data_IF_721076630524
#
_entry.id   IF_721076630524
#
_cell.length_a   1.000
_cell.length_b   1.000
_cell.length_c   1.000
_cell.angle_alpha   90.00
_cell.angle_beta   90.00
_cell.angle_gamma   90.00
#
_symmetry.space_group_name_H-M   'P 1'
#
loop_
_entity.id
_entity.type
_entity.pdbx_description
1 polymer ?
#
# COMPACT_ATOMS: atom_id res chain seq x y z
N UNK A 1 5.43 1.14 4.20
CA UNK A 1 4.33 1.66 4.70
C UNK A 1 2.81 1.79 3.27
N UNK A 2 3.08 2.25 2.91
CA UNK A 2 1.72 3.10 1.63
C UNK A 2 1.33 1.85 1.02
N UNK A 3 2.50 1.01 0.14
CA UNK A 3 2.42 -0.23 -0.41
C UNK A 3 1.66 -1.22 -0.03
N UNK A 4 2.14 -1.48 1.38
CA UNK A 4 1.50 -2.29 2.43
C UNK A 4 -0.22 -2.58 2.89
N UNK A 5 -0.08 -1.11 3.21
CA UNK A 5 -1.57 -0.70 3.50
C UNK A 5 -2.34 -0.56 1.94
N UNK A 6 -2.20 -0.62 0.57
CA UNK A 6 -3.10 -1.11 -0.60
C UNK A 6 -2.95 -2.50 -0.52
N UNK A 7 -1.99 -3.45 -0.44
CA UNK A 7 -2.19 -4.32 -0.83
C UNK A 7 -2.84 -5.42 0.04
N UNK A 8 -2.66 -4.71 1.16
CA UNK A 8 -3.88 -5.67 2.61
C UNK A 8 -5.23 -4.83 2.43
N UNK A 9 -5.58 -3.56 1.86
CA UNK A 9 -7.12 -3.11 1.65
C UNK A 9 -7.75 -3.82 0.23
N UNK A 10 -8.01 -4.82 -0.02
CA UNK A 10 -8.70 -5.64 -1.80
C UNK A 10 -7.63 -5.75 -2.48
N UNK A 11 -5.90 -5.82 -1.95
CA UNK A 11 -5.36 -6.14 -2.83
C UNK A 11 -4.18 -5.35 -3.33
N UNK A 12 -3.02 -5.35 -3.84
CA UNK A 12 -2.07 -4.25 -4.55
C UNK A 12 -3.21 -3.73 -6.00
N UNK A 13 -3.57 -2.58 -5.36
CA UNK A 13 -4.23 -2.64 -7.14
C UNK A 13 -4.48 -0.68 -7.34
N UNK A 14 -3.35 -0.25 -6.24
CA UNK A 14 -3.43 1.14 -5.81
C UNK A 14 -4.98 1.60 -5.69
N UNK A 15 -6.06 1.24 -4.79
CA UNK A 15 -7.15 1.74 -4.60
C UNK A 15 -6.74 3.06 -3.41
N UNK A 16 -5.73 2.71 -2.88
CA UNK A 16 -5.23 3.69 -1.82
C UNK A 16 -5.01 5.32 -1.99
N UNK A 17 -4.85 5.10 -3.74
CA UNK A 17 -4.54 6.53 -4.03
C UNK A 17 -5.32 7.34 -4.36
N UNK A 18 -6.79 6.54 -4.63
CA UNK A 18 -7.81 7.59 -5.15
C UNK A 18 -8.54 8.34 -4.13
N UNK A 19 -8.47 9.03 -4.15
CA UNK A 19 -9.31 10.52 -3.43
C UNK A 19 -10.54 10.43 -3.09
N UNK A 20 -11.65 10.62 -2.07
CA UNK A 20 -13.05 10.80 -1.96
C UNK A 20 -13.48 12.36 -3.08
N UNK A 21 -14.21 11.89 -3.81
CA UNK A 21 -14.84 12.66 -4.99
C UNK A 21 -15.81 14.10 -3.70
N UNK A 22 -15.78 15.57 -4.60
CA UNK A 22 -16.35 16.24 -3.63
C UNK A 22 -18.01 15.43 -3.41
N UNK A 23 -18.31 15.93 -2.36
CA UNK A 23 -19.75 15.76 -1.97
C UNK A 23 -20.20 14.16 -1.85
N UNK A 24 -19.07 13.11 -1.51
CA UNK A 24 -19.25 12.15 -1.82
C UNK A 24 -19.88 11.53 -0.31
N UNK A 25 -21.19 10.84 -0.12
CA UNK A 25 -21.06 10.35 1.45
C UNK A 25 -20.13 8.82 1.44
N UNK A 26 -19.37 8.27 0.43
CA UNK A 26 -18.41 7.39 0.59
C UNK A 26 -17.71 7.68 0.47
N UNK A 27 -16.18 7.42 1.86
CA UNK A 27 -15.01 8.21 1.75
C UNK A 27 -13.95 7.10 0.65
N UNK A 28 -13.00 7.26 0.68
CA UNK A 28 -11.93 6.88 -0.07
C UNK A 28 -11.28 6.34 1.08
N UNK A 29 -10.48 5.04 1.10
CA UNK A 29 -9.15 4.47 1.73
C UNK A 29 -8.77 5.33 2.28
N UNK A 30 -8.14 7.16 1.99
CA UNK A 30 -6.70 7.67 2.52
C UNK A 30 -8.00 8.46 3.88
N UNK A 31 -8.97 8.44 3.79
CA UNK A 31 -9.65 8.96 4.87
C UNK A 31 -10.54 8.00 5.75
N UNK A 32 -10.09 6.85 5.96
CA UNK A 32 -9.99 5.51 6.95
C UNK A 32 -8.90 6.66 8.01
N UNK A 33 -9.59 6.34 9.15
CA UNK A 33 -8.83 6.91 10.48
C UNK A 33 -7.29 6.05 10.30
N UNK A 34 -7.43 4.97 10.19
CA UNK A 34 -6.25 3.90 9.94
C UNK A 34 -4.89 4.80 9.27
N UNK A 35 -5.54 5.15 8.17
CA UNK A 35 -4.69 6.06 6.84
C UNK A 35 -4.50 7.48 7.06
N UNK A 36 -5.02 8.06 8.57
CA UNK A 36 -4.81 9.42 8.23
C UNK A 36 -3.51 10.02 8.63
N UNK A 37 -2.65 9.23 9.26
CA UNK A 37 -1.43 9.08 9.81
C UNK A 37 -0.55 8.70 8.60
N UNK A 38 -1.00 8.41 7.11
CA UNK A 38 -0.06 8.08 5.85
C UNK A 38 0.56 9.55 5.30
N UNK A 39 2.21 9.45 5.53
CA UNK A 39 2.85 10.50 4.86
C UNK A 39 1.92 11.33 3.24
N UNK A 40 1.54 12.10 3.31
CA UNK A 40 1.49 12.87 2.08
C UNK A 40 2.12 12.93 0.80
N UNK A 41 3.03 13.14 1.15
CA UNK A 41 4.65 13.09 0.89
C UNK A 41 4.99 11.73 -0.18
N UNK A 42 4.82 10.54 0.64
CA UNK A 42 4.25 9.50 -0.31
C UNK A 42 3.86 9.30 -1.35
N UNK A 43 2.01 9.76 -1.09
CA UNK A 43 1.40 9.76 -2.34
C UNK A 43 2.02 10.78 -3.36
N UNK A 44 2.57 11.85 -3.24
CA UNK A 44 3.27 12.85 -4.40
C UNK A 44 3.86 12.13 -4.76
N UNK A 45 5.02 11.50 -3.90
CA UNK A 45 6.23 10.80 -4.79
C UNK A 45 5.79 9.69 -5.75
N UNK A 46 4.44 9.13 -5.56
CA UNK A 46 3.65 8.01 -6.58
C UNK A 46 3.28 8.74 -8.22
N UNK A 47 2.50 9.89 -7.60
CA UNK A 47 1.77 10.95 -8.79
C UNK A 47 3.34 11.29 -9.46
N UNK A 48 4.15 12.34 -8.59
CA UNK A 48 5.27 12.59 -9.51
C UNK A 48 5.86 11.33 -10.28
N UNK A 49 6.22 10.43 -9.95
CA UNK A 49 6.34 8.67 -10.88
C UNK A 49 5.44 8.92 -11.82
N UNK A 50 4.83 8.65 -11.56
CA UNK A 50 3.37 8.74 -12.69
C UNK A 50 3.44 9.43 -13.84
N UNK A 51 3.09 10.97 -13.32
CA UNK A 51 3.40 11.69 -14.42
C UNK A 51 4.96 11.01 -15.55
N UNK A 52 6.08 11.38 -14.82
CA UNK A 52 7.05 11.34 -15.38
C UNK A 52 6.56 9.88 -16.34
N UNK A 53 6.68 8.77 -15.54
CA UNK A 53 6.69 7.52 -16.56
C UNK A 53 5.40 7.62 -18.14
N UNK A 54 4.47 8.28 -17.35
CA UNK A 54 3.71 8.82 -18.32
C UNK A 54 4.37 9.49 -19.38
N UNK A 55 4.46 10.73 -19.10
CA UNK A 55 5.76 11.38 -20.49
C UNK A 55 6.81 10.19 -21.51
N UNK A 56 6.97 9.32 -21.01
CA UNK A 56 7.67 8.39 -21.49
C UNK A 56 6.73 7.13 -22.49
N UNK A 57 5.83 6.49 -21.63
CA UNK A 57 4.93 5.22 -22.07
C UNK A 57 3.65 5.77 -21.36
N UNK A 58 3.07 6.43 -22.11
CA UNK A 58 1.37 6.67 -21.63
C UNK A 58 0.29 5.35 -21.86
N UNK A 59 -0.04 5.16 -20.77
CA UNK A 59 -0.99 4.44 -20.80
C UNK A 59 -0.38 3.16 -20.25
N UNK A 60 0.98 2.76 -20.04
CA UNK A 60 1.33 1.63 -19.97
C UNK A 60 1.88 1.07 -18.74
N UNK A 61 2.26 1.66 -17.75
CA UNK A 61 2.54 1.02 -16.49
C UNK A 61 1.49 1.57 -15.49
N UNK A 62 0.98 0.57 -14.24
CA UNK A 62 -0.03 1.11 -13.72
C UNK A 62 0.50 1.31 -12.11
N UNK A 63 -0.85 2.61 -11.69
CA UNK A 63 -0.07 3.20 -10.59
C UNK A 63 0.14 1.99 -9.56
N UNK A 64 -0.68 1.01 -9.39
CA UNK A 64 -0.05 -0.48 -8.89
C UNK A 64 1.16 -0.89 -8.78
N UNK A 65 1.55 -0.93 -9.75
CA UNK A 65 3.36 -1.60 -10.47
C UNK A 65 4.07 0.36 -10.05
N UNK A 66 4.23 0.99 -10.04
CA UNK A 66 4.54 2.03 -9.65
C UNK A 66 4.72 2.09 -8.01
N UNK A 67 3.69 1.75 -7.40
CA UNK A 67 3.45 1.74 -5.93
C UNK A 67 5.11 0.30 -5.68
N UNK A 68 4.37 -0.75 -6.02
CA UNK A 68 5.57 -1.96 -5.64
C UNK A 68 7.09 -1.55 -6.25
N UNK A 69 7.42 -0.80 -7.19
CA UNK A 69 8.45 -0.42 -7.50
C UNK A 69 9.27 0.72 -6.59
N UNK A 70 8.10 1.48 -6.32
CA UNK A 70 8.70 2.70 -5.07
C UNK A 70 8.64 2.01 -3.94
N UNK A 71 8.07 1.04 -3.32
CA UNK A 71 8.38 0.46 -2.30
C UNK A 71 9.50 0.01 -2.36
N UNK A 72 10.23 -0.90 -3.11
CA UNK A 72 11.50 -1.55 -3.39
C UNK A 72 12.57 -0.77 -3.78
N UNK A 73 12.43 0.47 -4.40
CA UNK A 73 13.49 1.07 -4.67
C UNK A 73 13.33 2.24 -3.00
N UNK A 74 12.66 2.28 -1.98
CA UNK A 74 13.32 2.91 -0.63
C UNK A 74 13.50 1.94 -0.09
N UNK A 75 13.26 0.59 -0.28
CA UNK A 75 14.04 -0.29 1.00
C UNK A 75 15.65 -0.24 0.57
N UNK A 76 15.66 0.14 -0.64
CA UNK A 76 17.04 0.03 -1.27
C UNK A 76 18.14 0.67 -0.86
N UNK A 77 17.21 2.07 -1.38
CA UNK A 77 18.11 3.34 -1.09
C UNK A 77 18.21 3.50 0.57
N UNK A 78 17.05 2.90 1.52
CA UNK A 78 17.28 2.93 2.98
C UNK A 78 18.51 1.69 3.46
N UNK A 79 19.10 1.36 2.32
CA UNK A 79 20.37 -0.05 2.89
C UNK A 79 19.99 -1.22 2.91
N UNK A 80 18.34 -1.73 2.36
CA UNK A 80 18.00 -2.65 2.46
C UNK A 80 18.34 -3.52 0.95
N UNK A 81 17.85 -4.37 0.67
CA UNK A 81 18.26 -5.95 0.25
C UNK A 81 17.53 -5.20 -1.30
N UNK A 82 18.37 -5.26 -2.54
CA UNK A 82 17.50 -5.09 -3.61
C UNK A 82 16.72 -6.39 -4.27
N UNK A 83 15.95 -6.72 -4.66
CA UNK A 83 14.90 -7.42 -5.01
C UNK A 83 14.23 -7.23 -6.25
N UNK A 84 13.93 -8.08 -7.35
CA UNK A 84 12.91 -7.83 -8.37
C UNK A 84 11.54 -7.91 -7.97
N UNK A 85 11.45 -6.70 -8.42
CA UNK A 85 9.05 -6.72 -8.20
C UNK A 85 8.46 -7.78 -9.60
N UNK A 86 7.92 -7.93 -9.64
CA UNK A 86 7.02 -8.56 -10.20
C UNK A 86 5.82 -7.86 -10.87
N UNK A 87 5.84 -6.98 -11.86
CA UNK A 87 5.04 -6.47 -12.39
C UNK A 87 3.76 -6.81 -13.61
N UNK A 88 2.95 -5.81 -13.92
CA UNK A 88 1.61 -6.41 -14.41
C UNK A 88 0.40 -6.12 -13.90
N UNK A 89 0.38 -5.39 -12.54
CA UNK A 89 -0.87 -5.02 -11.57
C UNK A 89 -1.80 -4.26 -12.41
N UNK A 90 -2.92 -4.44 -12.33
CA UNK A 90 -3.80 -3.63 -12.71
C UNK A 90 -4.23 -2.55 -11.82
N UNK A 91 -5.26 -1.37 -11.96
CA UNK A 91 -5.59 -0.29 -10.98
C UNK A 91 -6.30 -0.32 -10.81
N UNK A 92 -7.12 -0.90 -9.57
CA UNK A 92 -8.09 -0.39 -8.75
C UNK A 92 -9.03 0.69 -8.96
N UNK A 93 -10.32 0.18 -8.89
CA UNK A 93 -11.55 1.52 -9.14
C UNK A 93 -12.91 1.69 -8.21
N UNK A 94 -12.09 1.04 -7.36
CA UNK A 94 -12.85 1.04 -5.83
C UNK A 94 -11.92 1.32 -4.84
N UNK A 95 -12.36 2.17 -3.84
CA UNK A 95 -11.43 3.00 -2.91
C UNK A 95 -12.90 3.16 -1.64
N UNK A 96 -12.54 2.33 -0.65
CA UNK A 96 -13.81 2.61 0.15
C UNK A 96 -13.26 2.49 1.74
N UNK A 97 -13.22 3.14 2.78
CA UNK A 97 -12.53 4.03 3.92
C UNK A 97 -13.57 2.34 4.86
N UNK A 98 -14.71 2.35 4.33
CA UNK A 98 -15.17 1.08 5.40
C UNK A 98 -14.27 0.04 5.31
N UNK A 99 -13.42 -0.64 4.46
CA UNK A 99 -12.72 -1.50 3.88
C UNK A 99 -11.41 -1.92 4.70
N UNK A 100 -11.11 -0.18 5.66
CA UNK A 100 -9.84 -0.51 5.48
C UNK A 100 -9.73 -1.50 7.50
N UNK A 101 -10.54 -1.46 8.27
CA UNK A 101 -10.77 -1.14 9.46
C UNK A 101 -10.33 -2.69 10.09
N UNK A 102 -10.95 -3.43 9.24
CA UNK A 102 -11.17 -5.43 9.51
C UNK A 102 -9.41 -5.70 8.55
N UNK A 103 -8.95 -4.82 7.98
CA UNK A 103 -8.33 -5.60 6.57
C UNK A 103 -6.76 -4.93 7.17
N UNK A 104 -6.36 -4.10 8.33
CA UNK A 104 -5.46 -3.51 8.62
C UNK A 104 -4.69 -3.95 10.08
N UNK A 105 -3.35 -4.49 10.54
CA UNK A 105 -3.19 -5.27 11.86
C UNK A 105 -3.58 -3.43 12.88
N UNK A 106 -3.64 -3.72 14.09
CA UNK A 106 -3.95 -2.72 14.66
C UNK A 106 -2.74 -2.61 15.73
N UNK A 107 -1.52 -1.76 16.57
CA UNK A 107 -0.58 -1.48 17.39
C UNK A 107 -0.54 -2.26 18.50
N UNK A 108 -1.97 -2.36 18.82
CA UNK A 108 -2.47 -3.00 20.16
C UNK A 108 -3.07 -4.43 19.62
N UNK A 109 -2.51 -5.44 18.49
CA UNK A 109 -3.77 -6.68 17.83
C UNK A 109 -2.26 -7.87 18.70
N UNK A 110 -3.40 -8.64 19.10
CA UNK A 110 -2.55 -9.50 19.83
C UNK A 110 -1.81 -10.62 18.27
N UNK A 111 -1.03 -11.57 18.90
CA UNK A 111 -0.39 -12.78 17.68
C UNK A 111 -1.38 -13.35 17.20
N UNK A 112 -2.54 -13.96 18.06
CA UNK A 112 -3.65 -14.79 17.16
C UNK A 112 -4.19 -14.20 15.91
N UNK A 113 -4.76 -12.41 16.75
CA UNK A 113 -4.85 -11.85 15.30
C UNK A 113 -4.61 -11.42 14.46
N UNK A 114 -2.73 -11.05 14.62
CA UNK A 114 -2.42 -10.96 13.50
C UNK A 114 -1.86 -11.84 12.83
N UNK A 115 -1.75 -13.28 13.43
CA UNK A 115 -1.68 -14.24 12.49
C UNK A 115 -2.81 -14.65 11.53
N UNK A 116 -4.44 -14.63 12.34
CA UNK A 116 -5.45 -14.88 11.35
C UNK A 116 -5.57 -13.97 10.36
N UNK A 117 -4.89 -12.23 10.77
CA UNK A 117 -5.19 -11.33 9.48
C UNK A 117 -4.32 -11.69 8.00
N UNK A 118 -3.03 -12.24 8.52
CA UNK A 118 -1.93 -12.24 7.55
C UNK A 118 -2.23 -13.72 6.63
N UNK A 119 -3.11 -14.40 7.98
CA UNK A 119 -3.26 -15.98 6.92
C UNK A 119 -4.34 -15.79 5.74
N UNK A 120 -5.26 -14.71 6.48
CA UNK A 120 -6.32 -14.31 5.54
C UNK A 120 -5.92 -13.29 4.30
N UNK A 121 -5.14 -13.23 4.01
CA UNK A 121 -4.54 -12.68 2.63
C UNK A 121 -2.98 -14.02 2.19
N UNK A 122 -3.14 -14.86 2.33
CA UNK A 122 -2.35 -16.03 2.16
C UNK A 122 -1.20 -15.83 2.67
N UNK A 123 -0.96 -15.18 3.78
CA UNK A 123 0.53 -14.94 4.02
C UNK A 123 1.21 -16.11 5.56
N UNK A 124 2.15 -16.74 5.51
CA UNK A 124 2.46 -17.50 6.85
C UNK A 124 2.80 -16.36 7.76
N UNK A 125 3.28 -17.47 8.64
CA UNK A 125 3.68 -17.04 10.12
C UNK A 125 5.41 -16.61 10.21
N UNK A 126 5.52 -16.87 9.14
CA UNK A 126 7.00 -16.55 9.04
C UNK A 126 6.98 -15.42 8.16
N UNK A 127 5.89 -14.93 7.39
CA UNK A 127 5.37 -13.92 6.52
C UNK A 127 5.19 -12.62 7.69
N UNK A 128 4.55 -12.85 8.25
CA UNK A 128 4.56 -11.70 9.55
C UNK A 128 5.57 -11.50 10.37
N UNK A 129 6.47 -12.59 10.69
CA UNK A 129 8.00 -12.05 11.63
C UNK A 129 8.86 -11.65 10.04
N UNK A 130 8.88 -11.61 9.03
CA UNK A 130 9.40 -11.01 7.94
C UNK A 130 9.14 -9.70 7.72
N UNK A 131 7.92 -9.62 7.85
CA UNK A 131 7.07 -8.41 7.27
C UNK A 131 7.22 -7.42 8.09
N UNK A 132 6.77 -8.12 9.96
CA UNK A 132 7.27 -7.13 11.04
C UNK A 132 8.62 -5.97 10.62
N UNK A 133 9.50 -6.81 10.34
CA UNK A 133 10.81 -6.06 9.92
C UNK A 133 10.80 -4.81 9.60
N UNK A 134 9.38 -4.11 8.20
CA UNK A 134 9.72 -3.10 8.17
C UNK A 134 9.44 -1.57 9.28
N UNK A 135 9.50 -2.31 9.86
CA UNK A 135 9.32 -1.28 11.47
C UNK A 135 10.77 -0.87 11.56
N UNK A 136 12.18 -1.48 11.00
CA UNK A 136 12.98 -1.29 11.75
C UNK A 136 13.60 0.31 10.61
N UNK A 137 12.87 0.98 9.53
CA UNK A 137 12.44 2.29 9.43
C UNK A 137 10.85 2.59 9.58
N UNK A 138 11.17 4.06 9.73
CA UNK A 138 10.12 4.96 10.00
C UNK A 138 9.65 5.19 11.44
N UNK A 139 9.04 6.43 11.51
CA UNK A 139 8.23 6.63 12.74
C UNK A 139 6.93 6.32 12.92
#
# INVERSE_FOLDING_TARGET
>A
RLHFHDCFVEGCDASILISTKPGSKELAEKDAEDNKDLRVEGCESIRMAKALVESKCPGVVSCADILAIAARDYVHLAGGPYYQVKKGRWDGKISMASRVPYNLPQANSTIDQLLKLFNSKGLTPQDLVVLSGAHTVGF
#
